data_IF_510574953910
#
_entry.id   IF_510574953910
#
_cell.length_a   1.000
_cell.length_b   1.000
_cell.length_c   1.000
_cell.angle_alpha   90.00
_cell.angle_beta   90.00
_cell.angle_gamma   90.00
#
_symmetry.space_group_name_H-M   'P 1'
#
loop_
_entity.id
_entity.type
_entity.pdbx_description
1 polymer ?
#
# COMPACT_ATOMS: atom_id res chain seq x y z
N UNK A 1 -18.92 42.35 28.96
CA UNK A 1 -19.04 40.88 29.47
C UNK A 1 -18.50 40.12 27.72
N UNK A 2 -17.39 39.84 27.37
CA UNK A 2 -17.03 39.19 25.99
C UNK A 2 -17.58 37.72 26.31
N UNK A 3 -18.20 37.39 25.71
CA UNK A 3 -18.82 36.00 25.00
C UNK A 3 -17.25 35.26 24.38
N UNK A 4 -16.51 34.15 25.12
CA UNK A 4 -15.33 33.41 24.72
C UNK A 4 -16.25 32.49 23.97
N UNK A 5 -15.87 32.65 22.20
CA UNK A 5 -16.52 31.69 21.20
C UNK A 5 -15.33 30.52 21.74
N UNK A 6 -15.77 29.12 22.56
CA UNK A 6 -14.96 28.05 22.10
C UNK A 6 -15.15 27.66 20.83
N UNK A 7 -14.29 28.12 19.65
CA UNK A 7 -13.98 27.29 18.63
C UNK A 7 -13.53 26.00 19.16
N UNK A 8 -14.16 25.13 18.86
CA UNK A 8 -14.04 23.40 18.40
C UNK A 8 -12.54 23.45 17.72
N UNK A 9 -11.87 22.29 18.29
CA UNK A 9 -10.81 22.48 17.51
C UNK A 9 -11.47 21.33 15.89
N UNK A 10 -10.54 22.37 14.53
CA UNK A 10 -10.85 21.35 13.24
C UNK A 10 -10.86 20.54 13.52
N UNK A 11 -11.98 19.62 12.87
CA UNK A 11 -11.98 17.86 12.62
C UNK A 11 -10.56 17.71 12.33
N UNK A 12 -9.73 16.94 12.56
CA UNK A 12 -8.61 16.42 12.14
C UNK A 12 -8.44 15.60 10.50
N UNK A 13 -7.68 16.37 9.97
CA UNK A 13 -8.18 16.15 8.12
C UNK A 13 -8.06 14.40 7.91
N UNK A 14 -8.78 14.43 6.89
CA UNK A 14 -8.23 12.67 6.25
C UNK A 14 -7.12 12.61 6.32
N UNK A 15 -5.92 12.75 6.09
CA UNK A 15 -4.84 12.68 5.91
C UNK A 15 -4.29 12.89 7.67
N UNK A 16 -4.80 13.39 8.15
CA UNK A 16 -3.48 13.45 9.25
C UNK A 16 -4.71 11.97 10.00
N UNK A 17 -5.95 11.86 9.66
CA UNK A 17 -6.29 10.07 10.71
C UNK A 17 -5.38 8.90 9.72
N UNK A 18 -5.33 9.32 8.55
CA UNK A 18 -4.56 8.34 7.92
C UNK A 18 -3.11 8.41 8.65
N UNK A 19 -2.02 9.21 9.04
CA UNK A 19 -0.94 9.31 9.34
C UNK A 19 -1.00 9.09 10.94
N UNK A 20 -1.82 9.01 12.19
CA UNK A 20 -2.57 8.80 13.31
C UNK A 20 -2.38 7.39 13.44
N UNK A 21 -2.92 6.48 11.93
CA UNK A 21 -3.33 4.95 12.79
C UNK A 21 -1.81 4.23 12.54
N UNK A 22 -1.90 3.24 13.64
CA UNK A 22 -0.71 2.54 13.69
C UNK A 22 -1.01 1.46 12.33
N UNK A 23 0.70 1.21 12.05
CA UNK A 23 0.61 0.40 11.06
C UNK A 23 1.32 -0.94 11.11
N UNK A 24 1.18 -1.71 10.73
CA UNK A 24 1.38 -3.36 10.88
C UNK A 24 2.51 -3.43 10.30
N UNK A 25 3.87 -4.53 10.66
CA UNK A 25 4.79 -4.58 9.68
C UNK A 25 4.93 -4.56 8.46
N UNK A 26 5.72 -4.14 7.60
CA UNK A 26 5.34 -4.05 5.96
C UNK A 26 4.69 -3.20 5.26
N UNK A 27 3.36 -2.44 5.89
CA UNK A 27 2.41 -1.84 5.99
C UNK A 27 2.67 -0.46 5.49
N UNK A 28 2.78 0.30 4.80
CA UNK A 28 2.89 1.47 4.05
C UNK A 28 2.55 2.79 5.12
N UNK A 29 3.22 3.06 5.41
CA UNK A 29 2.97 4.53 6.42
C UNK A 29 3.34 5.82 5.94
N UNK A 30 4.00 6.04 3.91
CA UNK A 30 4.26 7.43 3.52
C UNK A 30 3.12 7.76 3.35
N UNK A 31 1.85 9.34 3.47
CA UNK A 31 1.02 9.94 3.18
C UNK A 31 1.19 11.35 3.47
N UNK A 32 0.78 11.48 2.12
CA UNK A 32 0.81 13.14 1.53
C UNK A 32 -0.48 13.51 1.00
N UNK A 33 -0.93 14.45 0.55
CA UNK A 33 -1.82 14.96 -0.58
C UNK A 33 -0.87 15.00 -1.54
N UNK A 34 -1.19 15.04 -2.40
CA UNK A 34 -1.36 14.88 -4.07
C UNK A 34 -2.10 15.88 -4.91
N UNK A 35 -1.25 17.24 -5.08
CA UNK A 35 -1.46 18.16 -5.92
C UNK A 35 -2.16 18.08 -7.43
N UNK A 36 -1.68 17.41 -7.94
CA UNK A 36 -1.66 16.83 -9.61
C UNK A 36 -3.36 16.17 -9.78
N UNK A 37 -3.32 14.81 -8.61
CA UNK A 37 -4.63 14.03 -8.32
C UNK A 37 -5.57 14.80 -7.29
N UNK A 38 -5.25 15.82 -6.77
CA UNK A 38 -6.15 16.22 -5.82
C UNK A 38 -7.01 15.25 -4.92
N UNK A 39 -5.98 14.62 -4.19
CA UNK A 39 -6.00 13.48 -3.45
C UNK A 39 -5.25 12.70 -2.47
N UNK A 40 -5.74 12.47 -1.29
CA UNK A 40 -4.94 11.70 -0.70
C UNK A 40 -4.03 10.50 -1.20
N UNK A 41 -2.52 10.37 -0.88
CA UNK A 41 -1.86 9.56 -1.36
C UNK A 41 -1.15 8.77 -0.28
N UNK A 42 -0.80 7.43 -0.81
CA UNK A 42 0.42 6.39 0.18
C UNK A 42 1.22 6.29 -0.66
N UNK A 43 2.96 6.37 -0.46
CA UNK A 43 3.40 5.96 -1.42
C UNK A 43 4.17 4.56 -1.00
N UNK A 44 3.97 3.55 -1.57
CA UNK A 44 4.55 2.04 -1.22
C UNK A 44 6.35 1.99 -1.02
N UNK A 45 7.10 2.17 -0.01
CA UNK A 45 8.33 1.44 -0.59
C UNK A 45 8.94 0.11 -0.91
N UNK A 46 10.00 -0.31 -1.24
CA UNK A 46 10.49 -1.88 -1.64
C UNK A 46 10.21 -2.24 -0.09
N UNK A 47 9.76 -3.20 -0.29
CA UNK A 47 8.98 -4.81 0.88
C UNK A 47 7.78 -3.67 1.52
N UNK A 48 6.83 -2.78 1.21
CA UNK A 48 6.14 -3.09 1.84
C UNK A 48 4.80 -3.07 0.63
N UNK A 49 3.21 -2.95 1.52
CA UNK A 49 2.17 -3.45 1.17
C UNK A 49 1.56 -2.51 1.87
N UNK A 50 0.39 -2.30 0.90
CA UNK A 50 -1.09 -1.16 1.42
C UNK A 50 -2.33 -1.67 0.84
N UNK A 51 -2.95 -1.36 1.93
CA UNK A 51 -4.89 -2.14 1.47
C UNK A 51 -5.68 -0.65 1.84
N UNK A 52 -6.83 -0.64 1.53
CA UNK A 52 -7.72 0.04 1.26
C UNK A 52 -9.34 -0.39 0.77
N UNK A 53 -10.15 0.53 1.33
CA UNK A 53 -11.43 0.42 0.86
C UNK A 53 -12.08 1.87 0.78
N UNK A 54 -11.39 2.56 0.20
CA UNK A 54 -11.95 4.08 0.37
C UNK A 54 -11.01 4.68 -0.80
N UNK A 55 -11.23 6.31 -1.39
CA UNK A 55 -11.01 6.63 -2.72
C UNK A 55 -9.76 7.02 -1.87
N UNK A 56 -7.97 6.63 -2.41
CA UNK A 56 -7.01 7.08 -1.89
C UNK A 56 -5.94 7.01 -2.99
N UNK A 57 -5.18 7.03 -3.64
CA UNK A 57 -3.94 7.20 -4.03
C UNK A 57 -3.15 6.12 -3.14
N UNK A 58 -2.48 4.61 -4.46
CA UNK A 58 -1.60 4.51 -4.26
C UNK A 58 -0.62 4.24 -5.25
N UNK A 59 0.63 4.90 -4.76
CA UNK A 59 1.61 5.12 -6.02
C UNK A 59 2.99 4.29 -5.28
N UNK A 60 3.56 3.73 -6.16
CA UNK A 60 5.16 3.76 -6.09
C UNK A 60 6.12 3.94 -7.19
N UNK A 61 7.37 4.02 -6.94
CA UNK A 61 8.50 4.53 -8.52
C UNK A 61 8.64 3.05 -8.77
N UNK A 62 9.17 2.29 -9.89
CA UNK A 62 9.31 1.28 -10.37
C UNK A 62 10.41 1.48 -11.73
N UNK A 63 11.66 0.29 -11.04
CA UNK A 63 12.87 -0.46 -11.84
C UNK A 63 12.96 -1.52 -11.91
N UNK A 64 13.60 -2.44 -11.63
CA UNK A 64 14.06 -3.79 -11.74
C UNK A 64 12.87 -4.66 -10.75
N UNK A 65 12.46 -3.83 -9.71
CA UNK A 65 11.59 -4.15 -8.84
C UNK A 65 10.18 -4.15 -9.29
N UNK A 66 9.41 -4.88 -9.04
CA UNK A 66 8.15 -5.69 -9.10
C UNK A 66 6.69 -4.93 -8.38
N UNK A 67 5.41 -4.28 -8.61
CA UNK A 67 4.58 -3.90 -8.01
C UNK A 67 3.14 -4.51 -8.51
N UNK A 68 2.78 -5.85 -7.57
CA UNK A 68 0.97 -6.30 -8.07
C UNK A 68 0.05 -5.44 -7.52
N UNK A 69 -0.66 -5.16 -7.82
CA UNK A 69 -1.93 -3.92 -8.03
C UNK A 69 -2.94 -5.15 -8.01
N UNK A 70 -3.61 -5.29 -6.82
CA UNK A 70 -5.00 -6.11 -6.88
C UNK A 70 -6.35 -5.43 -6.16
N UNK A 71 -7.48 -5.61 -7.10
CA UNK A 71 -8.73 -5.07 -7.08
C UNK A 71 -9.72 -6.17 -6.91
N UNK A 72 -10.43 -6.60 -5.84
CA UNK A 72 -11.87 -6.89 -5.65
C UNK A 72 -12.88 -5.93 -6.58
N UNK A 73 -13.77 -5.85 -7.70
CA UNK A 73 -14.72 -5.41 -7.39
C UNK A 73 -16.00 -5.24 -6.80
N UNK A 74 -16.51 -6.44 -6.43
CA UNK A 74 -17.58 -6.58 -5.82
C UNK A 74 -17.52 -6.12 -4.29
N UNK A 75 -16.36 -6.23 -3.56
CA UNK A 75 -16.32 -5.42 -2.02
C UNK A 75 -15.42 -4.34 -2.09
N UNK A 76 -15.29 -3.95 -3.59
CA UNK A 76 -14.48 -2.63 -3.83
C UNK A 76 -13.49 -2.15 -2.84
N UNK A 77 -12.78 -3.27 -2.38
CA UNK A 77 -11.15 -3.22 -1.90
C UNK A 77 -10.16 -3.64 -2.77
N UNK A 78 -9.08 -2.56 -2.67
CA UNK A 78 -7.81 -2.57 -3.18
C UNK A 78 -6.65 -2.27 -2.54
N UNK A 79 -5.41 -2.95 -3.19
CA UNK A 79 -4.02 -2.67 -2.91
C UNK A 79 -3.14 -3.00 -3.55
N UNK A 80 -2.10 -2.77 -2.88
CA UNK A 80 -0.38 -2.92 -3.88
C UNK A 80 0.76 -3.38 -2.71
N UNK A 81 1.95 -4.19 -3.41
CA UNK A 81 2.95 -4.32 -3.11
C UNK A 81 3.90 -3.59 -3.55
N UNK A 82 5.29 -3.88 -3.09
CA UNK A 82 6.47 -3.64 -3.96
C UNK A 82 7.31 -4.85 -3.35
N UNK A 83 7.73 -5.74 -4.40
CA UNK A 83 8.56 -6.22 -4.20
C UNK A 83 9.85 -5.99 -5.45
N UNK A 84 11.36 -6.72 -4.55
CA UNK A 84 12.63 -6.60 -5.60
C UNK A 84 13.24 -8.16 -6.25
N UNK A 85 12.48 -9.30 -5.04
CA UNK A 85 13.48 -10.71 -5.67
C UNK A 85 11.89 -11.59 -5.50
N UNK A 86 12.34 -12.53 -6.41
CA UNK A 86 10.89 -13.43 -6.79
C UNK A 86 10.78 -14.22 -5.96
N UNK A 87 11.65 -15.15 -5.00
CA UNK A 87 11.51 -16.39 -4.06
C UNK A 87 12.82 -16.02 -3.33
N UNK A 88 12.72 -16.56 -1.69
CA UNK A 88 13.66 -16.62 -0.68
C UNK A 88 14.25 -17.93 -0.46
N UNK A 89 15.73 -17.99 -0.89
CA UNK A 89 16.75 -18.84 -0.84
C UNK A 89 16.45 -19.77 0.53
N UNK A 90 16.18 -19.73 1.58
CA UNK A 90 16.26 -20.34 3.17
C UNK A 90 14.98 -20.90 3.63
N UNK A 91 15.13 -21.94 3.82
CA UNK A 91 14.19 -22.20 5.59
C UNK A 91 14.46 -21.67 6.55
N UNK A 92 13.64 -20.36 6.84
CA UNK A 92 13.59 -19.75 8.13
C UNK A 92 12.86 -17.98 7.90
N UNK A 93 12.82 -17.38 9.31
CA UNK A 93 12.65 -16.18 8.82
C UNK A 93 12.78 -15.02 8.06
N UNK A 94 14.14 -15.38 7.23
CA UNK A 94 14.97 -14.72 6.71
C UNK A 94 13.95 -14.75 4.91
N UNK A 95 12.97 -15.40 5.01
CA UNK A 95 12.36 -15.94 3.88
C UNK A 95 10.92 -14.80 4.06
N UNK A 96 10.49 -14.61 5.37
CA UNK A 96 9.25 -13.67 5.65
C UNK A 96 9.42 -12.17 5.71
N UNK A 97 10.47 -11.74 4.86
CA UNK A 97 10.28 -10.48 4.08
C UNK A 97 9.61 -9.67 3.07
N UNK A 98 9.06 -8.59 3.28
CA UNK A 98 7.95 -8.10 1.85
C UNK A 98 9.25 -8.16 0.54
N UNK A 99 10.25 -7.98 0.60
CA UNK A 99 11.18 -7.88 -0.43
C UNK A 99 10.88 -9.24 -1.36
N UNK A 100 10.46 -10.26 -0.66
CA UNK A 100 10.20 -11.76 -1.76
C UNK A 100 8.93 -11.49 -2.69
N UNK A 101 8.81 -11.64 -3.69
CA UNK A 101 7.49 -11.32 -4.00
C UNK A 101 6.33 -12.70 -3.80
N UNK A 102 7.05 -14.20 -3.53
CA UNK A 102 5.84 -15.23 -3.03
C UNK A 102 5.05 -14.57 -1.57
N UNK A 103 5.93 -14.04 -0.44
CA UNK A 103 5.65 -13.43 0.89
C UNK A 103 4.94 -12.15 0.87
N UNK A 104 5.14 -11.47 -0.26
CA UNK A 104 4.72 -10.03 -0.21
C UNK A 104 3.82 -10.37 -1.09
N UNK A 105 3.02 -11.11 -2.11
CA UNK A 105 1.86 -11.60 -2.64
C UNK A 105 0.68 -11.83 -1.52
N UNK A 106 0.99 -12.95 -0.54
CA UNK A 106 0.52 -13.69 0.21
C UNK A 106 0.25 -12.55 1.37
N UNK A 107 1.23 -11.91 1.97
CA UNK A 107 0.67 -10.33 2.76
C UNK A 107 -0.67 -9.52 2.02
N UNK A 108 -0.35 -9.37 1.36
CA UNK A 108 -1.38 -8.20 0.20
C UNK A 108 -3.00 -9.22 0.02
N UNK A 109 -3.11 -10.78 -0.93
CA UNK A 109 -3.83 -10.87 -0.63
C UNK A 109 -4.72 -11.48 0.82
N UNK A 110 -3.70 -12.12 1.82
CA UNK A 110 -4.66 -11.98 3.23
C UNK A 110 -5.54 -11.06 3.87
N UNK A 111 -4.56 -9.33 3.96
CA UNK A 111 -5.15 -8.68 3.86
C UNK A 111 -6.38 -7.97 3.25
N UNK A 112 -6.03 -7.98 2.23
CA UNK A 112 -7.50 -8.02 1.19
C UNK A 112 -8.84 -9.03 1.37
N UNK A 113 -8.54 -10.42 2.40
CA UNK A 113 -9.45 -10.79 2.54
C UNK A 113 -9.77 -10.43 3.53
N UNK A 114 -8.95 -10.42 4.78
CA UNK A 114 -9.30 -9.49 6.18
C UNK A 114 -10.44 -8.85 6.38
N UNK A 115 -9.97 -7.84 4.92
CA UNK A 115 -10.94 -6.44 4.49
C UNK A 115 -12.56 -7.25 4.03
N UNK A 116 -12.37 -8.29 3.40
CA UNK A 116 -14.02 -8.77 2.98
C UNK A 116 -13.81 -8.92 1.87
N UNK A 117 -12.49 -9.00 0.77
CA UNK A 117 -12.29 -9.26 -0.59
C UNK A 117 -12.49 -10.89 -0.77
N UNK A 118 -12.58 -11.49 -2.12
CA UNK A 118 -12.72 -13.05 -2.41
C UNK A 118 -11.74 -12.68 -3.43
N UNK A 119 -10.83 -13.90 -3.39
CA UNK A 119 -9.75 -14.19 -4.04
C UNK A 119 -10.22 -14.57 -5.17
N UNK A 120 -11.51 -15.12 -5.41
CA UNK A 120 -12.16 -15.50 -6.79
C UNK A 120 -12.74 -14.50 -7.42
N UNK A 121 -12.67 -13.14 -7.08
CA UNK A 121 -13.35 -11.43 -7.71
C UNK A 121 -11.87 -10.84 -7.49
N UNK A 122 -10.93 -11.37 -7.67
CA UNK A 122 -9.80 -10.51 -7.10
C UNK A 122 -9.08 -10.58 -8.68
N UNK A 123 -8.70 -9.26 -9.67
CA UNK A 123 -8.01 -8.76 -10.57
C UNK A 123 -6.28 -8.63 -10.40
N UNK A 124 -5.57 -8.90 -10.84
CA UNK A 124 -4.30 -8.41 -10.95
C UNK A 124 -3.98 -7.50 -11.78
N UNK A 125 -2.96 -6.79 -11.86
CA UNK A 125 -2.15 -5.78 -12.84
C UNK A 125 -0.72 -5.71 -12.14
N UNK A 126 0.18 -5.90 -12.83
CA UNK A 126 1.81 -6.24 -12.65
C UNK A 126 2.57 -4.92 -13.13
N UNK A 127 3.30 -4.34 -12.46
CA UNK A 127 3.95 -3.79 -13.49
C UNK A 127 5.42 -3.42 -12.82
N UNK A 128 6.64 -3.06 -13.76
CA UNK A 128 8.02 -3.09 -13.23
C UNK A 128 8.38 -3.95 -14.32
N UNK A 129 9.88 -4.63 -13.37
CA UNK A 129 10.85 -5.85 -13.70
C UNK A 129 11.65 -5.33 -14.95
N UNK A 130 11.81 -3.80 -15.26
CA UNK A 130 12.26 -3.45 -16.40
C UNK A 130 13.94 -3.34 -16.24
N UNK A 131 14.74 -3.45 -16.82
CA UNK A 131 16.58 -3.32 -17.27
C UNK A 131 16.71 -2.19 -17.33
N UNK A 132 16.77 -1.05 -16.20
CA UNK A 132 16.73 0.24 -15.92
C UNK A 132 18.12 0.62 -16.35
N UNK A 133 19.46 -0.36 -15.74
CA UNK A 133 20.71 0.15 -16.12
C UNK A 133 21.08 -0.57 -16.98
N UNK A 134 22.24 -0.06 -17.71
CA UNK A 134 22.79 -0.83 -19.25
C UNK A 134 24.08 -0.71 -18.53
N UNK A 135 24.80 -2.14 -18.78
CA UNK A 135 26.54 -2.46 -18.56
C UNK A 135 26.53 -3.52 -17.14
N UNK A 136 25.58 -4.10 -16.23
CA UNK A 136 26.08 -4.89 -15.45
C UNK A 136 26.22 -6.36 -16.00
#
# INVERSE_FOLDING_TARGET
>A
MAIASTLSPPAASRLDALKAQARKPGEASFFFFDAHFNNDAVKILPGEYFVHHEDILIMTTLGSCIAACLWDRNARIGGMNHFMLPEGTGQGADNASGRYGSYAMELLINEMMKRGASRASMEAKVFGGGQVISGM
#
